data_IF_057169297758
#
_entry.id   IF_057169297758
#
_cell.length_a   1.000
_cell.length_b   1.000
_cell.length_c   1.000
_cell.angle_alpha   90.00
_cell.angle_beta   90.00
_cell.angle_gamma   90.00
#
_symmetry.space_group_name_H-M   'P 1'
#
loop_
_entity.id
_entity.type
_entity.pdbx_description
1 polymer ?
#
# COMPACT_ATOMS: atom_id res chain seq x y z
N UNK A 1 -10.01 -17.52 2.20
CA UNK A 1 -9.49 -17.54 3.03
C UNK A 1 -9.48 -17.94 4.78
N UNK A 2 -10.36 -17.02 4.81
CA UNK A 2 -11.25 -17.61 6.49
C UNK A 2 -11.60 -19.45 6.37
N UNK A 3 -12.45 -19.41 5.59
CA UNK A 3 -12.96 -20.22 5.45
C UNK A 3 -11.90 -21.87 5.25
N UNK A 4 -11.06 -21.34 4.53
CA UNK A 4 -9.96 -22.39 4.37
C UNK A 4 -9.30 -22.68 5.49
N UNK A 5 -8.67 -21.63 6.17
CA UNK A 5 -8.29 -21.53 7.83
C UNK A 5 -8.66 -22.45 8.74
N UNK A 6 -10.15 -22.40 9.07
CA UNK A 6 -10.94 -22.80 9.99
C UNK A 6 -10.90 -24.07 8.76
N UNK A 7 -11.03 -24.73 8.00
CA UNK A 7 -11.22 -25.79 7.50
C UNK A 7 -9.93 -27.19 7.71
N UNK A 8 -8.33 -26.00 7.73
CA UNK A 8 -7.36 -26.59 8.08
C UNK A 8 -7.59 -26.77 9.73
N UNK A 9 -8.28 -26.70 10.51
CA UNK A 9 -8.52 -26.68 12.32
C UNK A 9 -8.16 -25.60 13.19
N UNK A 10 -7.55 -24.58 12.48
CA UNK A 10 -7.63 -23.30 13.24
C UNK A 10 -8.23 -22.76 13.62
N UNK A 11 -8.43 -22.05 14.82
CA UNK A 11 -9.71 -21.62 15.39
C UNK A 11 -10.64 -20.44 15.19
N UNK A 12 -12.04 -20.59 14.92
CA UNK A 12 -13.06 -18.90 14.53
C UNK A 12 -12.18 -18.11 14.84
N UNK A 13 -12.18 -17.65 16.08
CA UNK A 13 -11.84 -16.98 17.16
C UNK A 13 -10.04 -16.16 16.58
N UNK A 14 -9.17 -16.62 16.49
CA UNK A 14 -7.83 -16.98 15.86
C UNK A 14 -7.98 -16.01 14.45
N UNK A 15 -8.44 -17.10 13.48
CA UNK A 15 -8.68 -16.92 12.53
C UNK A 15 -9.24 -15.60 12.08
N UNK A 16 -10.15 -15.10 12.45
CA UNK A 16 -11.11 -14.03 12.18
C UNK A 16 -10.59 -12.41 12.83
N UNK A 17 -9.41 -13.02 13.51
CA UNK A 17 -8.73 -11.39 13.73
C UNK A 17 -7.55 -11.03 13.13
N UNK A 18 -6.21 -12.64 12.95
CA UNK A 18 -5.28 -12.81 12.84
C UNK A 18 -5.28 -12.46 10.47
N UNK A 19 -6.20 -12.98 10.33
CA UNK A 19 -6.59 -12.85 9.19
C UNK A 19 -6.82 -11.43 8.37
N UNK A 20 -7.45 -11.04 8.70
CA UNK A 20 -8.16 -9.39 8.44
C UNK A 20 -7.03 -8.52 9.08
N UNK A 21 -6.32 -8.89 10.04
CA UNK A 21 -5.34 -7.73 10.57
C UNK A 21 -4.33 -8.34 9.69
N UNK A 22 -3.55 -9.15 9.35
CA UNK A 22 -2.90 -9.66 8.57
C UNK A 22 -2.59 -8.88 7.08
N UNK A 23 -3.81 -8.86 6.59
CA UNK A 23 -4.12 -8.38 5.08
C UNK A 23 -3.74 -6.83 5.40
N UNK A 24 -4.05 -6.18 6.77
CA UNK A 24 -3.94 -4.73 7.11
C UNK A 24 -3.07 -4.16 7.42
N UNK A 25 -2.10 -4.98 7.71
CA UNK A 25 -0.78 -4.39 7.81
C UNK A 25 0.43 -4.95 7.13
N UNK A 26 -0.13 -6.04 6.11
CA UNK A 26 0.95 -6.35 4.96
C UNK A 26 0.88 -5.33 3.77
N UNK A 27 0.55 -4.24 3.96
CA UNK A 27 0.18 -3.05 3.04
C UNK A 27 1.63 -2.15 2.61
N UNK A 28 3.17 -2.72 3.59
CA UNK A 28 3.91 -1.99 3.29
C UNK A 28 4.79 -2.14 1.65
N UNK A 29 4.32 -3.01 1.01
CA UNK A 29 4.42 -3.04 -0.54
C UNK A 29 4.08 -1.56 -1.25
N UNK A 30 2.96 -1.47 -0.44
CA UNK A 30 1.91 -0.43 -1.01
C UNK A 30 2.39 1.13 -0.72
N UNK A 31 3.29 1.12 0.58
CA UNK A 31 3.91 2.34 0.82
C UNK A 31 5.30 2.41 -0.23
N UNK A 32 5.94 1.13 -0.53
CA UNK A 32 6.78 1.25 -1.05
C UNK A 32 6.67 2.13 -2.72
N UNK A 33 5.70 1.36 -3.48
CA UNK A 33 5.31 1.77 -4.40
C UNK A 33 5.01 3.09 -4.79
N UNK A 34 4.14 3.60 -3.90
CA UNK A 34 3.61 5.28 -3.67
C UNK A 34 4.87 6.01 -3.57
N UNK A 35 5.90 5.49 -2.79
CA UNK A 35 7.24 6.62 -2.79
C UNK A 35 8.17 6.55 -4.16
N UNK A 36 8.12 5.33 -4.71
CA UNK A 36 8.96 5.19 -5.83
C UNK A 36 8.07 5.87 -6.82
N UNK A 37 6.09 5.84 -6.70
CA UNK A 37 5.72 7.10 -7.79
C UNK A 37 6.19 8.21 -7.31
N UNK A 38 6.35 8.96 -6.17
CA UNK A 38 6.29 10.40 -6.11
C UNK A 38 7.89 11.07 -6.29
N UNK A 39 8.93 9.32 -6.38
CA UNK A 39 10.38 9.90 -7.41
C UNK A 39 10.11 9.78 -8.25
N UNK A 40 9.15 9.22 -9.54
CA UNK A 40 9.06 9.45 -10.75
C UNK A 40 8.34 10.45 -10.73
N UNK A 41 7.19 11.47 -10.14
CA UNK A 41 6.83 12.64 -10.26
C UNK A 41 7.76 13.89 -10.14
N UNK A 42 9.00 13.74 -9.32
CA UNK A 42 9.72 14.17 -8.87
C UNK A 42 10.91 14.78 -10.61
N UNK A 43 11.02 13.53 -10.91
CA UNK A 43 11.96 13.46 -11.70
C UNK A 43 11.55 13.85 -13.47
N UNK A 44 9.86 13.40 -13.57
CA UNK A 44 9.15 14.09 -14.80
C UNK A 44 9.17 15.21 -14.24
N UNK A 45 8.77 15.84 -13.46
CA UNK A 45 8.45 17.42 -13.26
C UNK A 45 9.74 18.27 -12.85
N UNK A 46 11.20 17.40 -13.26
CA UNK A 46 12.35 18.23 -12.66
C UNK A 46 12.50 18.88 -10.98
N UNK A 47 11.88 18.36 -10.34
CA UNK A 47 11.22 18.87 -8.88
C UNK A 47 12.59 17.72 -8.30
N UNK A 48 13.14 18.56 -7.68
CA UNK A 48 14.38 18.54 -6.74
C UNK A 48 13.67 17.58 -5.46
N UNK A 49 14.40 16.41 -5.04
CA UNK A 49 13.72 15.34 -3.98
C UNK A 49 15.00 15.22 -3.53
N UNK A 50 15.28 15.83 -2.46
CA UNK A 50 16.94 15.38 -1.35
C UNK A 50 16.05 13.98 -0.61
N UNK A 51 17.26 13.12 -0.57
CA UNK A 51 16.83 12.17 0.42
C UNK A 51 16.25 12.19 2.07
N UNK A 52 16.53 12.84 2.32
CA UNK A 52 15.64 13.64 3.55
C UNK A 52 14.16 13.54 3.52
N UNK A 53 13.35 14.37 2.34
CA UNK A 53 12.30 14.09 1.69
C UNK A 53 11.80 12.85 1.40
N UNK A 54 12.55 11.93 0.47
CA UNK A 54 12.03 10.76 0.34
C UNK A 54 12.08 9.60 1.52
N UNK A 55 13.02 9.69 2.64
CA UNK A 55 12.62 9.31 3.51
C UNK A 55 11.14 9.53 4.70
N UNK A 56 11.18 10.90 4.57
CA UNK A 56 10.16 11.61 4.94
C UNK A 56 8.73 11.17 4.30
N UNK A 57 8.99 11.08 3.09
CA UNK A 57 7.58 10.35 2.23
C UNK A 57 7.10 9.15 2.58
N UNK A 58 8.50 7.90 2.73
CA UNK A 58 8.31 7.15 3.18
C UNK A 58 7.87 6.57 4.33
N UNK A 59 7.92 7.29 5.53
CA UNK A 59 7.38 7.86 6.81
C UNK A 59 6.05 7.68 6.85
N UNK A 60 5.75 8.77 6.61
CA UNK A 60 4.63 9.28 6.24
C UNK A 60 3.42 8.42 5.34
N UNK A 61 3.79 7.78 4.14
CA UNK A 61 3.27 6.83 3.55
C UNK A 61 3.10 5.45 4.63
N UNK A 62 4.41 4.94 5.27
CA UNK A 62 4.17 3.74 5.99
C UNK A 62 3.24 4.12 7.41
N UNK A 63 3.34 4.99 7.88
CA UNK A 63 2.56 5.10 8.48
C UNK A 63 1.13 5.26 8.16
N UNK A 64 0.85 6.22 7.17
CA UNK A 64 -0.64 6.10 6.79
C UNK A 64 -1.49 4.83 6.26
N UNK A 65 -0.79 3.93 5.37
CA UNK A 65 -0.63 2.68 5.32
C UNK A 65 -1.55 1.97 6.16
N UNK A 66 -1.04 2.04 7.61
CA UNK A 66 -1.50 1.41 8.83
C UNK A 66 -3.18 1.57 8.64
N UNK A 67 -3.67 2.89 8.44
CA UNK A 67 -4.63 3.41 8.73
C UNK A 67 -6.12 3.33 7.97
N UNK A 68 -5.32 3.27 6.45
CA UNK A 68 -6.25 3.29 5.52
C UNK A 68 -6.43 1.30 5.13
N UNK A 69 -6.08 0.59 5.90
CA UNK A 69 -6.35 -0.31 5.75
C UNK A 69 -7.79 -0.87 5.21
N UNK A 70 -8.64 -1.62 4.19
CA UNK A 70 -9.86 -1.56 3.93
C UNK A 70 -10.56 -1.36 2.41
N UNK A 71 -9.90 0.37 1.96
CA UNK A 71 -10.07 0.83 1.18
C UNK A 71 -9.58 0.54 -0.20
N UNK A 72 -10.01 0.15 -1.62
CA UNK A 72 -9.11 -0.21 -2.40
C UNK A 72 -9.25 1.20 -3.17
N UNK A 73 -8.10 0.88 -3.62
CA UNK A 73 -7.40 2.59 -4.49
C UNK A 73 -7.37 3.65 -3.53
N UNK A 74 -7.53 3.38 -2.32
CA UNK A 74 -6.98 4.01 -1.02
C UNK A 74 -5.65 5.20 -1.12
N UNK A 75 -4.41 4.01 -2.35
CA UNK A 75 -3.27 4.48 -2.05
C UNK A 75 -3.02 5.66 -3.06
N UNK A 76 -3.62 5.95 -3.96
CA UNK A 76 -3.55 7.67 -4.81
C UNK A 76 -4.00 8.58 -4.43
N UNK A 77 -5.01 8.44 -3.08
CA UNK A 77 -5.69 9.35 -2.46
C UNK A 77 -4.63 9.50 -1.26
N UNK A 78 -4.01 8.51 -0.41
CA UNK A 78 -2.79 8.51 -0.12
C UNK A 78 -1.73 9.72 -0.33
N UNK A 79 -1.31 9.07 -1.59
CA UNK A 79 -0.17 10.02 -2.11
C UNK A 79 -0.85 11.33 -2.35
N UNK A 80 -1.70 11.56 -2.84
CA UNK A 80 -2.04 12.94 -3.37
C UNK A 80 -2.72 14.15 -1.99
N UNK A 81 -2.88 13.03 -1.04
CA UNK A 81 -2.70 14.02 0.35
C UNK A 81 -1.10 14.53 1.04
N UNK A 82 -0.42 13.27 0.44
CA UNK A 82 0.96 13.50 0.91
C UNK A 82 1.44 14.55 0.07
N UNK A 83 1.31 14.22 -1.15
CA UNK A 83 1.96 15.73 -1.89
C UNK A 83 2.09 16.93 -1.42
N UNK A 84 0.10 17.19 -1.20
CA UNK A 84 -0.47 18.04 -0.86
C UNK A 84 0.09 18.57 0.10
N UNK A 85 0.13 18.11 1.36
CA UNK A 85 0.66 17.91 3.09
C UNK A 85 2.21 18.22 2.84
N UNK A 86 2.95 17.74 2.46
CA UNK A 86 4.50 17.98 2.54
C UNK A 86 4.81 19.17 1.18
N UNK A 87 3.99 19.33 0.53
CA UNK A 87 4.29 20.19 -0.47
C UNK A 87 5.49 20.59 -1.69
N UNK A 88 6.63 19.97 -1.83
CA UNK A 88 7.48 19.91 -2.00
C UNK A 88 7.31 19.06 -3.62
N UNK A 89 6.12 18.72 -4.36
CA UNK A 89 5.50 18.09 -5.86
C UNK A 89 4.83 18.95 -5.93
N UNK A 90 4.67 18.95 -7.64
CA UNK A 90 3.30 19.32 -7.52
C UNK A 90 2.17 18.78 -8.21
N UNK A 91 1.35 18.74 -7.47
CA UNK A 91 -0.14 17.79 -7.69
C UNK A 91 -0.37 17.47 -9.11
N UNK A 92 -0.01 18.56 -10.05
CA UNK A 92 -0.23 18.35 -11.40
C UNK A 92 0.51 17.13 -11.77
N UNK A 93 1.27 16.38 -11.11
CA UNK A 93 2.49 15.75 -11.45
C UNK A 93 1.31 14.28 -11.11
N UNK A 94 0.76 14.10 -10.31
CA UNK A 94 -0.63 13.22 -10.41
C UNK A 94 -0.43 12.34 -11.83
N UNK A 95 -1.44 13.34 -12.37
CA UNK A 95 -2.20 13.05 -13.72
C UNK A 95 -1.24 11.89 -14.09
N UNK A 96 0.04 12.26 -14.40
CA UNK A 96 0.74 11.51 -15.50
C UNK A 96 0.64 10.01 -14.58
N UNK A 97 0.39 9.89 -13.27
CA UNK A 97 0.12 8.01 -13.05
C UNK A 97 -0.97 7.79 -12.50
N UNK A 98 -1.94 8.74 -12.63
CA UNK A 98 -3.68 8.50 -12.15
C UNK A 98 -3.91 7.16 -13.04
N UNK A 99 -3.82 7.45 -14.62
CA UNK A 99 -3.88 5.95 -15.18
C UNK A 99 -3.64 4.33 -15.02
N UNK A 100 -2.20 4.72 -14.94
CA UNK A 100 -1.69 3.55 -14.43
C UNK A 100 -2.08 2.74 -13.17
N UNK A 101 -2.35 3.93 -12.19
CA UNK A 101 -2.39 3.25 -10.63
C UNK A 101 -3.41 3.08 -10.05
N UNK A 102 -4.73 2.97 -11.14
CA UNK A 102 -5.69 1.90 -11.17
C UNK A 102 -5.81 0.61 -11.06
N UNK A 103 -4.86 0.41 -12.29
CA UNK A 103 -4.21 -0.85 -12.57
C UNK A 103 -3.73 -1.55 -11.79
N UNK A 104 -3.11 -1.28 -11.36
CA UNK A 104 -1.43 -1.06 -10.42
C UNK A 104 -2.28 -1.58 -9.14
N UNK A 105 -3.00 -0.92 -8.63
CA UNK A 105 -3.67 -0.96 -7.43
C UNK A 105 -4.69 -2.10 -7.27
N UNK A 106 -5.06 -2.71 -8.30
CA UNK A 106 -5.77 -3.61 -8.40
C UNK A 106 -4.85 -5.19 -8.68
N UNK A 107 -3.54 -4.96 -9.22
CA UNK A 107 -2.75 -6.05 -9.41
C UNK A 107 -1.79 -6.23 -8.30
N UNK A 108 -2.00 -5.02 -7.44
CA UNK A 108 -1.26 -5.33 -5.84
C UNK A 108 -2.01 -5.62 -5.25
N UNK A 109 -3.52 -5.29 -5.07
CA UNK A 109 -4.09 -6.35 -4.01
C UNK A 109 -4.44 -7.66 -4.74
N UNK A 110 -4.34 -7.99 -6.02
CA UNK A 110 -4.17 -9.52 -6.35
C UNK A 110 -3.12 -10.47 -5.87
N UNK A 111 -1.94 -9.93 -5.96
CA UNK A 111 -0.66 -10.12 -5.39
C UNK A 111 -0.34 -10.30 -4.21
N UNK A 112 -1.23 -9.22 -3.15
CA UNK A 112 -1.26 -9.11 -1.59
C UNK A 112 -2.50 -10.12 -1.35
N UNK A 113 -3.50 -10.33 -1.64
CA UNK A 113 -4.16 -11.63 -1.53
C UNK A 113 -3.34 -12.92 -1.84
N UNK A 114 -2.57 -13.10 -2.85
CA UNK A 114 -1.74 -14.06 -3.32
C UNK A 114 -0.69 -14.61 -2.18
N UNK A 115 -0.12 -13.48 -2.05
CA UNK A 115 1.07 -13.63 -0.93
C UNK A 115 0.85 -13.86 0.02
N UNK A 116 0.06 -13.73 0.98
CA UNK A 116 -0.89 -14.05 2.49
C UNK A 116 -1.89 -15.44 2.07
N UNK A 117 -2.34 -15.73 0.73
CA UNK A 117 -2.80 -16.86 0.60
C UNK A 117 -1.73 -18.25 0.58
N UNK A 118 -0.27 -18.02 0.03
CA UNK A 118 0.46 -18.93 0.18
C UNK A 118 0.93 -18.64 1.59
N UNK A 119 0.87 -18.34 2.39
CA UNK A 119 1.91 -18.48 3.68
C UNK A 119 0.52 -19.11 4.55
N UNK A 120 -0.38 -20.12 3.86
CA UNK A 120 -1.03 -20.96 4.51
C UNK A 120 -0.76 -22.24 4.73
N UNK A 121 0.36 -22.77 4.44
CA UNK A 121 1.12 -23.74 4.70
C UNK A 121 1.88 -24.05 6.23
N UNK A 122 1.92 -22.79 7.05
CA UNK A 122 2.18 -23.00 8.19
C UNK A 122 0.79 -23.61 9.38
N UNK A 123 -0.14 -23.49 9.37
CA UNK A 123 -1.59 -24.52 10.00
C UNK A 123 -0.91 -25.48 10.19
N UNK A 124 0.16 -26.45 10.61
CA UNK A 124 0.22 -27.61 10.80
C UNK A 124 1.46 -27.81 12.23
#
# INVERSE_FOLDING_TARGET
MLDKMEKLGCRKSVVGLVIPTGYSFNLDGTSIYLTMAAVFIAQATNSHMDIFHQITLLVVLLLSSKGAAGVTGSGFIVLAATISAVGHLPVAGLALILGIDRFMSEARALTNLVGNGGRDHRCR
#
